data_IF_994349927604
#
_entry.id   IF_994349927604
#
_cell.length_a   1.000
_cell.length_b   1.000
_cell.length_c   1.000
_cell.angle_alpha   90.00
_cell.angle_beta   90.00
_cell.angle_gamma   90.00
#
_symmetry.space_group_name_H-M   'P 1'
#
loop_
_entity.id
_entity.type
_entity.pdbx_description
1 polymer ?
#
# COMPACT_ATOMS: atom_id res chain seq x y z
N UNK A 1 2.31 16.62 33.84
CA UNK A 1 2.72 17.88 33.38
C UNK A 1 3.42 17.24 32.48
N UNK A 2 3.00 17.34 31.23
CA UNK A 2 3.99 17.22 29.97
C UNK A 2 4.42 18.20 29.50
N UNK A 3 6.20 18.43 29.49
CA UNK A 3 6.82 19.73 29.27
C UNK A 3 6.57 19.74 27.59
N UNK A 4 6.17 20.77 26.92
CA UNK A 4 6.29 20.98 25.96
C UNK A 4 7.54 21.33 25.15
N UNK A 5 8.23 20.58 24.37
CA UNK A 5 9.31 20.71 23.72
C UNK A 5 9.86 22.09 23.43
N UNK A 6 11.18 22.85 24.06
CA UNK A 6 11.27 23.90 23.91
C UNK A 6 11.42 24.27 22.19
N UNK A 7 10.97 25.60 21.73
CA UNK A 7 11.25 25.90 20.52
C UNK A 7 12.55 25.47 19.27
N UNK A 8 14.00 25.57 20.33
CA UNK A 8 15.35 25.57 19.93
C UNK A 8 15.17 23.90 18.95
N UNK A 9 14.71 23.12 20.48
CA UNK A 9 14.71 21.68 20.47
C UNK A 9 13.82 20.81 19.36
N UNK A 10 13.10 21.88 18.76
CA UNK A 10 11.79 21.68 17.50
C UNK A 10 13.13 21.91 16.27
N UNK A 11 13.43 23.12 16.09
CA UNK A 11 14.24 23.37 14.65
C UNK A 11 15.47 22.27 14.70
N UNK A 12 16.29 21.90 15.72
CA UNK A 12 16.99 20.56 15.50
C UNK A 12 16.88 19.53 15.30
N UNK A 13 15.49 19.13 15.79
CA UNK A 13 14.84 18.00 15.39
C UNK A 13 14.41 17.93 13.77
N UNK A 14 13.82 19.33 12.96
CA UNK A 14 13.97 19.44 11.32
C UNK A 14 14.34 19.18 10.61
N UNK A 15 15.55 19.92 11.21
CA UNK A 15 17.21 19.85 10.68
C UNK A 15 17.53 18.42 10.31
N UNK A 16 17.90 17.84 11.60
CA UNK A 16 17.75 16.10 11.31
C UNK A 16 17.20 15.41 10.10
N UNK A 17 15.48 15.49 9.91
CA UNK A 17 15.05 14.95 9.07
C UNK A 17 15.72 15.50 7.94
N UNK A 18 15.68 17.28 7.14
CA UNK A 18 15.96 17.24 6.51
C UNK A 18 17.18 16.40 5.70
N UNK A 19 18.91 16.23 6.55
CA UNK A 19 19.76 15.16 6.72
C UNK A 19 19.35 14.30 6.82
N UNK A 20 18.62 13.37 7.36
CA UNK A 20 18.25 12.13 6.57
C UNK A 20 17.03 11.68 5.64
N UNK A 21 16.43 12.80 5.17
CA UNK A 21 15.92 12.67 3.44
C UNK A 21 16.95 12.81 2.51
N UNK A 22 17.80 13.36 2.71
CA UNK A 22 19.56 13.82 2.02
C UNK A 22 19.87 12.57 1.55
N UNK A 23 20.24 12.01 2.54
CA UNK A 23 21.32 10.84 2.94
C UNK A 23 20.24 9.20 2.11
N UNK A 24 19.12 9.80 2.17
CA UNK A 24 18.08 8.36 0.93
C UNK A 24 19.11 8.74 0.10
N UNK A 25 19.48 9.60 -0.76
CA UNK A 25 19.95 9.26 -2.23
C UNK A 25 21.04 8.22 -2.02
N UNK A 26 21.98 8.61 -1.04
CA UNK A 26 23.33 7.97 -1.20
C UNK A 26 22.78 6.59 -0.28
N UNK A 27 23.56 5.27 -1.15
CA UNK A 27 23.26 3.72 -1.14
C UNK A 27 23.68 3.25 0.13
N UNK A 28 24.74 4.34 1.12
CA UNK A 28 25.76 4.04 2.14
C UNK A 28 25.09 4.34 3.84
N UNK A 29 24.45 5.61 2.98
CA UNK A 29 23.63 6.03 4.85
C UNK A 29 22.31 5.60 4.55
N UNK A 30 21.76 5.41 3.31
CA UNK A 30 20.30 5.05 3.12
C UNK A 30 19.59 4.23 3.90
N UNK A 31 20.38 2.59 4.52
CA UNK A 31 19.37 1.96 5.07
C UNK A 31 19.70 2.45 6.25
N UNK A 32 20.24 3.41 7.16
CA UNK A 32 19.88 4.14 8.63
C UNK A 32 18.66 5.41 8.57
N UNK A 33 19.23 6.46 7.12
CA UNK A 33 18.22 7.04 7.35
C UNK A 33 16.40 6.49 6.79
N UNK A 34 16.45 4.97 6.35
CA UNK A 34 15.00 4.31 6.20
C UNK A 34 15.24 4.37 7.73
N UNK A 35 15.51 3.88 8.70
CA UNK A 35 14.88 3.63 9.83
C UNK A 35 14.60 4.30 10.58
N UNK A 36 14.97 5.70 10.59
CA UNK A 36 14.99 6.92 11.07
C UNK A 36 14.04 7.75 10.83
N UNK A 37 13.97 7.89 9.54
CA UNK A 37 12.30 8.41 9.23
C UNK A 37 11.14 7.81 9.21
N UNK A 38 11.14 6.26 9.52
CA UNK A 38 10.08 5.51 9.21
C UNK A 38 9.54 5.99 10.84
N UNK A 39 10.38 6.25 11.43
CA UNK A 39 10.06 6.31 13.12
C UNK A 39 9.17 7.57 13.47
N UNK A 40 9.44 8.62 12.79
CA UNK A 40 9.64 9.85 12.80
C UNK A 40 8.10 10.25 11.74
N UNK A 41 7.71 9.07 10.74
CA UNK A 41 6.22 9.34 10.18
C UNK A 41 5.18 10.04 10.89
N UNK A 42 4.63 9.44 12.13
CA UNK A 42 3.70 9.52 12.57
C UNK A 42 3.92 11.33 14.00
N UNK A 43 5.12 12.02 13.96
CA UNK A 43 5.71 12.84 14.35
C UNK A 43 5.85 14.29 13.54
N UNK A 44 6.06 13.69 12.63
CA UNK A 44 6.28 14.68 11.46
C UNK A 44 5.16 15.08 10.51
N UNK A 45 4.34 15.90 10.37
CA UNK A 45 2.86 16.08 9.52
C UNK A 45 3.24 16.23 7.72
N UNK A 46 4.47 17.10 7.97
CA UNK A 46 4.66 17.46 6.65
C UNK A 46 6.08 16.87 6.01
N UNK A 47 6.13 15.25 6.81
CA UNK A 47 7.24 14.58 6.36
C UNK A 47 7.06 13.74 4.33
N UNK A 48 5.79 13.28 4.38
CA UNK A 48 5.03 13.23 2.90
C UNK A 48 5.52 14.45 1.94
N UNK A 49 4.67 15.69 1.82
CA UNK A 49 5.39 16.25 1.25
C UNK A 49 7.14 16.48 0.69
N UNK A 50 7.86 16.75 1.92
CA UNK A 50 8.78 16.88 2.14
C UNK A 50 9.75 15.48 0.91
N UNK A 51 9.61 14.66 1.50
CA UNK A 51 9.88 13.28 0.66
C UNK A 51 9.61 13.00 -1.00
N UNK A 52 8.29 13.46 -1.32
CA UNK A 52 7.57 13.63 -2.71
C UNK A 52 8.63 14.61 -3.03
N UNK A 53 8.52 16.23 -2.99
CA UNK A 53 9.12 17.19 -3.89
C UNK A 53 10.82 17.22 -3.53
N UNK A 54 11.39 16.57 -2.54
CA UNK A 54 13.08 16.02 -2.35
C UNK A 54 13.56 15.35 -3.73
N UNK A 55 14.30 16.12 -4.22
CA UNK A 55 15.39 15.51 -5.58
C UNK A 55 15.67 14.22 -5.33
N UNK A 56 15.73 13.37 -5.83
CA UNK A 56 15.85 11.66 -6.14
C UNK A 56 15.32 11.04 -5.15
N UNK A 57 14.78 11.43 -3.77
CA UNK A 57 13.68 10.45 -2.88
C UNK A 57 13.02 9.44 -3.43
N UNK A 58 11.83 10.05 -3.70
CA UNK A 58 11.20 8.67 -4.28
C UNK A 58 12.16 7.87 -5.22
N UNK A 59 12.72 7.94 -6.35
CA UNK A 59 13.76 7.27 -7.19
C UNK A 59 14.03 6.50 -6.23
N UNK A 60 14.78 6.63 -5.15
CA UNK A 60 15.48 6.10 -4.07
C UNK A 60 14.91 4.78 -2.98
N UNK A 61 13.36 5.93 -2.91
CA UNK A 61 12.48 4.69 -2.10
C UNK A 61 12.10 3.26 -3.48
N UNK A 62 11.75 3.85 -4.30
CA UNK A 62 11.30 2.77 -5.67
C UNK A 62 12.36 1.96 -5.68
N UNK A 63 13.90 2.61 -5.65
CA UNK A 63 15.07 1.36 -5.84
C UNK A 63 15.17 0.25 -4.80
N UNK A 64 14.86 0.61 -3.30
CA UNK A 64 14.84 -0.40 -2.46
C UNK A 64 13.99 -1.39 -2.80
N UNK A 65 12.70 -1.13 -3.13
CA UNK A 65 11.41 -1.88 -3.79
C UNK A 65 12.18 -2.79 -4.86
N UNK A 66 12.66 -2.28 -5.93
CA UNK A 66 13.35 -2.82 -7.09
C UNK A 66 14.54 -3.83 -6.95
N UNK A 67 15.26 -3.60 -5.57
CA UNK A 67 16.62 -4.19 -5.18
C UNK A 67 15.84 -6.22 -4.50
N UNK A 68 14.76 -6.03 -4.14
CA UNK A 68 14.10 -6.86 -3.67
C UNK A 68 13.47 -7.76 -4.75
N UNK A 69 13.42 -7.40 -5.87
CA UNK A 69 12.61 -8.31 -7.22
C UNK A 69 13.73 -9.63 -6.92
N UNK A 70 14.83 -9.53 -7.43
CA UNK A 70 15.85 -11.00 -7.32
C UNK A 70 15.08 -12.21 -6.06
N UNK A 71 15.13 -11.57 -4.82
CA UNK A 71 14.99 -12.40 -3.81
C UNK A 71 13.54 -12.76 -3.74
N UNK A 72 12.44 -12.57 -4.50
CA UNK A 72 11.02 -12.52 -4.14
C UNK A 72 10.96 -14.52 -5.13
N UNK A 73 11.79 -14.38 -6.21
CA UNK A 73 11.66 -15.82 -7.23
C UNK A 73 13.12 -16.15 -7.72
N UNK A 74 14.38 -17.02 -6.96
CA UNK A 74 13.55 -18.06 -5.78
C UNK A 74 13.35 -17.30 -4.32
N UNK A 75 12.35 -17.70 -3.66
CA UNK A 75 11.83 -16.94 -2.30
C UNK A 75 13.37 -17.05 -1.55
N UNK A 76 13.89 -16.52 -1.77
CA UNK A 76 15.60 -15.76 -0.63
C UNK A 76 15.67 -14.78 0.37
N UNK A 77 14.28 -14.40 0.21
CA UNK A 77 14.34 -12.83 1.43
C UNK A 77 14.64 -13.28 2.63
N UNK A 78 15.58 -12.17 2.98
CA UNK A 78 15.86 -12.37 4.20
C UNK A 78 15.22 -11.45 5.20
N UNK A 79 15.40 -11.66 6.67
CA UNK A 79 14.79 -10.81 7.46
C UNK A 79 15.56 -9.24 7.62
N UNK A 80 16.51 -9.31 7.46
CA UNK A 80 16.92 -7.82 7.68
C UNK A 80 16.71 -7.33 6.08
N UNK A 81 16.52 -7.92 4.80
CA UNK A 81 16.06 -7.73 3.07
C UNK A 81 14.81 -6.86 3.91
N UNK A 82 13.79 -7.59 4.41
CA UNK A 82 12.68 -7.40 4.54
C UNK A 82 11.98 -6.45 5.59
N UNK A 83 12.99 -6.24 6.78
CA UNK A 83 12.43 -4.88 7.41
C UNK A 83 13.19 -3.68 6.39
N UNK A 84 14.40 -3.73 5.88
CA UNK A 84 14.95 -2.80 5.29
C UNK A 84 13.63 -2.54 4.49
N UNK A 85 13.19 -2.70 3.29
CA UNK A 85 12.47 -2.36 2.11
C UNK A 85 11.07 -1.76 3.19
N UNK A 86 10.61 -2.53 3.84
CA UNK A 86 9.28 -2.81 4.66
C UNK A 86 9.19 -0.65 5.22
N UNK A 87 10.82 -0.37 6.08
CA UNK A 87 11.18 1.00 6.43
C UNK A 87 10.80 1.83 5.14
N UNK A 88 10.95 1.55 4.02
CA UNK A 88 10.70 1.93 2.55
C UNK A 88 9.68 2.14 2.11
N UNK A 89 8.81 1.20 2.51
CA UNK A 89 7.35 0.83 2.31
C UNK A 89 6.36 1.65 2.79
N UNK A 90 6.60 1.68 4.64
CA UNK A 90 6.17 2.83 5.66
C UNK A 90 6.49 3.90 5.02
N UNK A 91 7.67 4.66 4.39
CA UNK A 91 7.65 5.85 4.12
C UNK A 91 6.58 6.27 2.92
N UNK A 92 6.33 5.07 2.01
CA UNK A 92 5.56 5.18 0.71
C UNK A 92 4.23 5.57 1.28
N UNK A 93 3.81 4.59 2.23
CA UNK A 93 2.57 4.67 2.96
C UNK A 93 2.00 6.20 3.23
N UNK A 94 3.29 7.01 4.08
CA UNK A 94 2.67 8.23 4.33
C UNK A 94 3.02 9.44 3.62
N UNK A 95 3.40 9.07 2.06
CA UNK A 95 3.21 9.54 1.08
C UNK A 95 2.08 9.42 0.45
N UNK A 96 1.58 8.15 0.37
CA UNK A 96 0.38 7.74 -0.11
C UNK A 96 -1.11 8.45 1.13
N UNK A 97 -0.48 8.12 2.20
CA UNK A 97 -1.96 9.14 2.72
C UNK A 97 -1.87 10.29 3.28
N UNK A 98 -1.61 11.55 2.58
CA UNK A 98 -0.96 12.82 2.76
C UNK A 98 -1.97 13.57 1.35
N UNK A 99 -2.86 14.39 1.86
CA UNK A 99 -3.45 14.97 0.78
C UNK A 99 -2.99 15.47 -0.72
N UNK A 100 -1.68 16.31 -0.08
CA UNK A 100 -0.89 16.42 -1.24
C UNK A 100 -0.12 15.82 -2.11
N UNK A 101 0.29 15.09 -1.46
CA UNK A 101 0.64 14.13 -2.64
C UNK A 101 0.10 12.87 -3.11
N UNK A 102 -0.50 12.35 -2.41
CA UNK A 102 -1.61 11.12 -3.03
C UNK A 102 -2.05 11.17 -4.21
N UNK A 103 -2.56 12.37 -4.72
CA UNK A 103 -2.82 12.21 -6.24
C UNK A 103 -1.54 11.82 -7.24
N UNK A 104 -0.33 12.68 -7.19
CA UNK A 104 1.06 12.70 -7.32
C UNK A 104 1.28 11.17 -7.32
N UNK A 105 1.49 10.51 -6.61
CA UNK A 105 1.55 9.31 -6.27
C UNK A 105 1.05 8.05 -7.03
N UNK A 106 -0.61 8.52 -6.76
CA UNK A 106 -1.58 7.26 -7.86
C UNK A 106 -1.04 7.45 -9.49
N UNK A 107 -0.73 9.52 -9.90
CA UNK A 107 -0.61 9.45 -11.48
C UNK A 107 0.93 9.10 -11.74
N UNK A 108 1.96 8.88 -10.71
CA UNK A 108 3.30 8.55 -10.89
C UNK A 108 2.86 6.64 -10.92
N UNK A 109 1.99 5.88 -11.00
CA UNK A 109 1.76 4.86 -10.91
C UNK A 109 3.28 4.22 -9.90
N UNK A 110 3.45 4.54 -9.04
CA UNK A 110 4.29 3.95 -8.27
C UNK A 110 3.91 2.91 -7.12
N UNK A 111 2.22 2.23 -6.88
CA UNK A 111 1.53 1.09 -6.30
C UNK A 111 1.70 -0.04 -7.41
N UNK A 112 2.20 0.30 -8.75
CA UNK A 112 2.18 -0.69 -9.75
C UNK A 112 3.54 -2.09 -8.89
N UNK A 113 4.33 -1.36 -8.54
CA UNK A 113 6.09 -1.90 -8.16
C UNK A 113 5.84 -2.71 -6.51
N UNK A 114 4.60 -2.52 -6.14
CA UNK A 114 3.89 -2.91 -4.99
C UNK A 114 3.41 -4.80 -5.60
N UNK A 115 3.10 -4.55 -6.37
CA UNK A 115 2.68 -6.49 -6.72
C UNK A 115 2.91 -7.39 -6.46
N UNK A 116 4.43 -7.31 -7.67
CA UNK A 116 5.29 -8.44 -7.13
C UNK A 116 5.26 -8.82 -5.82
N UNK A 117 5.40 -8.14 -4.57
CA UNK A 117 5.38 -8.10 -3.59
C UNK A 117 3.99 -8.89 -3.10
N UNK A 118 2.62 -8.62 -3.33
CA UNK A 118 1.73 -9.19 -2.91
C UNK A 118 1.44 -10.36 -4.15
N UNK A 119 2.20 -10.98 -4.69
CA UNK A 119 1.80 -12.17 -5.02
C UNK A 119 2.31 -13.13 -4.86
N UNK A 120 3.39 -13.05 -3.93
CA UNK A 120 4.18 -14.01 -3.34
C UNK A 120 3.67 -14.95 -2.33
N UNK A 121 3.56 -16.32 -1.92
CA UNK A 121 2.75 -17.31 -1.68
C UNK A 121 3.71 -18.17 -0.44
N UNK A 122 5.08 -17.57 -0.63
CA UNK A 122 5.93 -17.77 0.64
C UNK A 122 5.66 -17.84 1.92
N UNK A 123 5.52 -18.75 3.44
CA UNK A 123 4.37 -18.11 4.24
C UNK A 123 5.74 -18.17 5.39
N UNK A 124 7.07 -17.45 5.07
CA UNK A 124 8.32 -17.50 5.78
C UNK A 124 7.92 -15.82 6.56
N UNK A 125 8.19 -15.61 8.01
CA UNK A 125 8.00 -14.37 8.59
C UNK A 125 8.55 -13.06 7.50
N UNK A 126 9.19 -13.14 7.01
CA UNK A 126 9.97 -12.16 6.06
C UNK A 126 8.89 -11.60 4.86
N UNK A 127 8.44 -12.70 4.25
CA UNK A 127 7.25 -12.01 2.99
C UNK A 127 5.96 -12.08 3.27
N UNK A 128 5.47 -12.38 4.60
CA UNK A 128 4.31 -12.03 5.69
C UNK A 128 4.20 -10.61 6.14
N UNK A 129 5.54 -10.19 6.27
CA UNK A 129 5.96 -8.67 6.83
C UNK A 129 5.69 -7.50 5.84
N UNK A 130 6.52 -8.38 4.56
CA UNK A 130 6.40 -7.31 3.31
C UNK A 130 5.34 -7.43 2.63
N UNK A 131 4.31 -8.54 2.75
CA UNK A 131 2.96 -8.60 2.20
C UNK A 131 1.97 -7.66 2.96
N UNK A 132 2.00 -7.44 4.20
CA UNK A 132 1.70 -6.82 5.65
C UNK A 132 1.62 -5.47 5.12
N UNK A 133 3.38 -4.61 5.29
CA UNK A 133 3.27 -3.29 4.70
C UNK A 133 3.06 -3.16 3.48
N UNK A 134 3.04 -3.83 1.77
CA UNK A 134 2.81 -3.54 1.37
C UNK A 134 1.25 -3.20 1.15
N UNK A 135 0.18 -3.92 1.32
CA UNK A 135 -1.08 -3.60 1.85
C UNK A 135 -1.39 -2.66 2.44
N UNK A 136 -0.61 -2.20 3.36
CA UNK A 136 -0.54 -1.04 4.38
C UNK A 136 -0.14 0.27 3.60
N UNK A 137 0.61 0.51 2.30
CA UNK A 137 0.99 1.61 1.72
C UNK A 137 -0.57 1.38 0.43
N UNK A 138 -1.56 0.30 -0.09
CA UNK A 138 -2.54 0.24 -0.84
C UNK A 138 -3.71 0.70 0.09
N UNK A 139 -3.79 0.36 1.27
CA UNK A 139 -4.53 0.46 2.39
C UNK A 139 -5.05 2.27 2.63
N UNK A 140 -3.47 3.22 2.18
CA UNK A 140 -3.53 4.44 2.98
C UNK A 140 -3.90 5.37 1.47
N UNK A 141 -3.93 4.82 -0.03
CA UNK A 141 -4.38 5.46 -0.68
C UNK A 141 -6.04 5.07 -0.41
N UNK A 142 -6.55 4.22 -0.41
CA UNK A 142 -7.93 3.94 -0.49
C UNK A 142 -8.75 4.26 0.29
N UNK A 143 -8.23 4.65 2.13
CA UNK A 143 -8.92 5.32 3.36
C UNK A 143 -9.39 6.68 2.96
N UNK A 144 -8.01 7.43 1.75
CA UNK A 144 -8.62 9.04 1.75
C UNK A 144 -9.81 8.83 0.65
N UNK A 145 -10.53 10.01 0.68
CA UNK A 145 -11.36 10.81 0.30
C UNK A 145 -11.49 10.69 -0.94
N UNK A 146 -10.78 9.66 -2.20
CA UNK A 146 -10.21 10.28 -3.26
C UNK A 146 -11.06 9.39 -3.88
N UNK A 147 -12.18 7.96 -3.67
CA UNK A 147 -13.05 7.56 -3.94
C UNK A 147 -14.01 8.50 -3.97
N UNK A 148 -14.95 9.48 -3.16
CA UNK A 148 -15.49 10.22 -2.38
C UNK A 148 -15.29 11.43 -3.41
N UNK A 149 -13.81 11.98 -3.69
CA UNK A 149 -13.51 13.21 -4.68
C UNK A 149 -13.62 12.35 -6.28
N UNK A 150 -13.05 11.62 -6.19
CA UNK A 150 -13.66 11.26 -8.11
C UNK A 150 -14.95 11.16 -8.35
N UNK A 151 -15.99 10.80 -7.15
CA UNK A 151 -17.22 10.99 -6.92
C UNK A 151 -17.89 12.31 -7.53
N UNK A 152 -16.97 13.49 -6.89
CA UNK A 152 -17.19 15.12 -7.16
C UNK A 152 -16.50 15.67 -8.14
N UNK A 153 -15.40 14.75 -8.76
CA UNK A 153 -15.10 15.33 -9.94
C UNK A 153 -14.31 13.99 -10.55
N UNK A 154 -14.76 13.77 -11.68
CA UNK A 154 -14.42 12.42 -12.20
C UNK A 154 -13.20 12.31 -13.14
N UNK A 155 -12.64 12.00 -12.60
CA UNK A 155 -11.19 11.42 -13.73
C UNK A 155 -10.74 10.44 -14.19
N UNK A 156 -11.37 10.49 -15.37
CA UNK A 156 -11.61 8.82 -16.16
C UNK A 156 -9.91 7.87 -15.81
N UNK A 157 -9.23 8.53 -16.40
CA UNK A 157 -7.55 8.43 -15.79
C UNK A 157 -7.68 7.71 -14.81
N UNK A 158 -7.53 8.65 -13.52
CA UNK A 158 -7.61 8.26 -11.97
C UNK A 158 -8.22 7.16 -11.94
N UNK A 159 -9.30 7.12 -12.40
CA UNK A 159 -10.83 5.62 -11.81
C UNK A 159 -10.42 4.34 -12.23
N UNK A 160 -9.53 4.53 -13.69
CA UNK A 160 -9.26 3.38 -14.21
C UNK A 160 -8.17 2.59 -13.58
N UNK A 161 -7.19 3.55 -12.90
CA UNK A 161 -6.29 2.78 -12.06
C UNK A 161 -6.33 2.43 -11.06
N UNK A 162 -7.49 3.20 -10.35
CA UNK A 162 -8.23 2.84 -9.01
C UNK A 162 -8.79 1.55 -9.07
N UNK A 163 -9.60 1.50 -9.96
CA UNK A 163 -10.05 0.33 -10.18
C UNK A 163 -8.76 -1.00 -10.30
N UNK A 164 -7.80 -0.82 -11.18
CA UNK A 164 -7.38 -2.08 -11.74
C UNK A 164 -6.45 -2.07 -10.51
N UNK A 165 -5.99 -1.54 -9.48
CA UNK A 165 -5.49 -1.63 -8.13
C UNK A 165 -6.37 -2.38 -7.53
N UNK A 166 -7.22 -1.95 -7.25
CA UNK A 166 -8.29 -2.78 -6.57
C UNK A 166 -8.44 -4.45 -6.94
N UNK A 167 -8.82 -4.52 -9.16
CA UNK A 167 -8.95 -5.69 -8.99
C UNK A 167 -7.53 -6.71 -9.11
N UNK A 168 -6.54 -6.17 -9.02
CA UNK A 168 -5.13 -6.50 -8.67
C UNK A 168 -4.77 -7.06 -7.39
N UNK A 169 -5.46 -6.33 -6.48
CA UNK A 169 -5.01 -6.71 -4.95
C UNK A 169 -6.25 -7.90 -4.67
N UNK A 170 -7.29 -7.92 -5.23
CA UNK A 170 -8.78 -8.72 -4.83
C UNK A 170 -8.01 -10.63 -5.63
N UNK A 171 -6.45 -10.40 -6.28
CA UNK A 171 -6.45 -11.67 -6.84
C UNK A 171 -5.24 -12.24 -5.33
N UNK A 172 -5.53 -11.30 -4.39
CA UNK A 172 -4.64 -11.83 -3.07
C UNK A 172 -5.66 -12.72 -2.33
N UNK A 173 -6.09 -13.51 -1.39
CA UNK A 173 -7.28 -14.36 -0.98
C UNK A 173 -7.50 -13.54 0.54
N UNK A 174 -6.12 -13.11 1.54
CA UNK A 174 -5.91 -12.00 2.16
C UNK A 174 -6.87 -10.82 1.82
N UNK A 175 -5.87 -10.34 0.90
CA UNK A 175 -6.17 -8.90 0.69
C UNK A 175 -7.95 -8.56 0.09
N UNK A 176 -8.43 -9.75 -0.46
CA UNK A 176 -9.90 -9.63 -0.95
C UNK A 176 -10.80 -9.78 0.52
N UNK A 177 -10.15 -10.70 1.62
CA UNK A 177 -10.69 -10.52 3.09
C UNK A 177 -10.88 -9.17 3.70
N UNK A 178 -9.91 -8.24 3.39
CA UNK A 178 -9.63 -6.93 4.09
C UNK A 178 -10.58 -6.11 3.35
N UNK A 179 -10.67 -6.39 1.72
CA UNK A 179 -11.27 -5.28 0.64
C UNK A 179 -12.89 -5.90 1.21
N UNK A 180 -13.50 -6.76 0.98
CA UNK A 180 -14.56 -7.00 1.69
C UNK A 180 -15.30 -5.60 2.80
N UNK A 181 -14.27 -5.65 3.44
CA UNK A 181 -14.48 -4.66 4.83
C UNK A 181 -14.23 -3.01 4.20
N UNK A 182 -13.22 -3.10 3.55
CA UNK A 182 -12.61 -1.32 3.56
C UNK A 182 -12.89 -0.99 1.60
N UNK A 183 -13.30 -1.92 1.02
CA UNK A 183 -14.06 -1.34 -0.18
C UNK A 183 -14.87 0.16 -0.12
N UNK A 184 -14.64 1.23 -0.91
CA UNK A 184 -15.30 2.49 -0.78
C UNK A 184 -16.71 2.15 -1.66
N UNK A 185 -18.19 2.20 -0.91
CA UNK A 185 -18.79 2.19 -1.66
C UNK A 185 -19.60 2.59 -2.86
N UNK A 186 -18.93 3.99 -3.52
CA UNK A 186 -18.45 4.56 -4.37
C UNK A 186 -18.54 3.78 -5.27
N UNK A 187 -17.80 2.41 -5.34
CA UNK A 187 -16.79 1.64 -6.47
C UNK A 187 -17.79 0.19 -6.50
N UNK A 188 -19.40 0.25 -5.08
CA UNK A 188 -19.89 -0.82 -5.37
C UNK A 188 -21.49 -0.45 -5.62
N UNK A 189 -21.59 0.78 -5.40
CA UNK A 189 -22.61 1.14 -5.92
C UNK A 189 -22.77 1.86 -7.34
N UNK A 190 -23.83 2.70 -8.27
CA UNK A 190 -23.71 3.25 -9.58
C UNK A 190 -23.13 4.57 -9.60
N UNK A 191 -22.39 4.90 -8.40
CA UNK A 191 -21.91 6.82 -8.62
C UNK A 191 -20.88 6.45 -10.19
N UNK A 192 -20.36 5.83 -10.26
CA UNK A 192 -18.88 5.65 -11.60
C UNK A 192 -19.88 5.28 -12.59
N UNK A 193 -20.78 4.56 -12.97
CA UNK A 193 -21.07 4.51 -14.53
C UNK A 193 -21.49 4.93 -15.36
N UNK A 194 -21.77 6.26 -15.21
CA UNK A 194 -21.82 7.91 -16.40
C UNK A 194 -20.58 7.79 -16.51
N UNK A 195 -19.89 8.22 -15.80
CA UNK A 195 -18.13 8.59 -15.59
C UNK A 195 -17.47 6.95 -16.97
N UNK A 196 -18.18 5.99 -16.81
CA UNK A 196 -17.51 4.08 -17.26
C UNK A 196 -18.10 4.25 -18.25
N UNK A 197 -19.37 4.81 -19.01
CA UNK A 197 -19.63 4.33 -20.01
C UNK A 197 -19.14 4.07 -21.23
N UNK A 198 -18.10 5.00 -21.66
CA UNK A 198 -16.90 5.09 -22.67
C UNK A 198 -16.12 4.21 -22.37
N UNK A 199 -15.19 3.73 -20.91
CA UNK A 199 -14.37 2.96 -20.85
C UNK A 199 -14.74 1.51 -20.35
N UNK A 200 -15.49 0.92 -21.66
CA UNK A 200 -15.57 -1.36 -21.21
C UNK A 200 -14.27 -1.61 -20.41
N UNK A 201 -13.10 -0.94 -20.59
CA UNK A 201 -11.93 -1.96 -20.00
C UNK A 201 -12.68 -1.93 -18.25
N UNK A 202 -12.66 -0.75 -18.02
CA UNK A 202 -12.60 -0.12 -16.60
C UNK A 202 -13.77 -1.00 -15.97
N UNK A 203 -15.04 -0.62 -16.94
CA UNK A 203 -16.33 -1.41 -16.18
C UNK A 203 -16.11 -2.62 -16.14
N UNK A 204 -15.76 -3.48 -17.35
CA UNK A 204 -15.46 -5.14 -16.81
C UNK A 204 -14.41 -5.84 -16.16
N UNK A 205 -13.42 -4.55 -15.59
CA UNK A 205 -12.65 -4.63 -14.52
C UNK A 205 -13.01 -4.69 -13.14
N UNK A 206 -14.11 -3.36 -13.02
CA UNK A 206 -14.99 -3.08 -11.90
C UNK A 206 -15.95 -4.22 -11.79
N UNK A 207 -16.59 -4.76 -12.29
CA UNK A 207 -17.54 -6.07 -12.47
C UNK A 207 -16.84 -7.59 -11.91
N UNK A 208 -15.00 -7.86 -12.47
CA UNK A 208 -14.65 -8.46 -11.68
C UNK A 208 -13.75 -8.74 -10.71
N UNK A 209 -13.71 -7.52 -10.29
CA UNK A 209 -13.47 -7.01 -8.74
C UNK A 209 -14.93 -7.02 -7.53
N UNK A 210 -15.72 -7.27 -8.31
CA UNK A 210 -16.99 -7.00 -7.19
C UNK A 210 -17.26 -8.75 -6.92
N UNK A 211 -17.22 -9.02 -8.51
CA UNK A 211 -17.12 -10.82 -8.44
C UNK A 211 -16.23 -11.29 -7.40
N UNK A 212 -14.77 -10.89 -7.46
CA UNK A 212 -13.78 -11.72 -6.87
C UNK A 212 -13.84 -11.71 -5.72
N UNK A 213 -14.53 -10.24 -4.78
CA UNK A 213 -14.93 -10.24 -3.58
C UNK A 213 -16.26 -11.01 -3.14
N UNK A 214 -17.41 -10.78 -3.98
CA UNK A 214 -18.37 -11.93 -3.61
C UNK A 214 -18.26 -13.68 -3.67
N UNK A 215 -16.75 -14.19 -4.19
CA UNK A 215 -16.55 -15.22 -4.05
C UNK A 215 -16.14 -15.99 -2.50
N UNK A 216 -17.01 -16.46 -2.27
CA UNK A 216 -16.46 -16.97 -0.49
C UNK A 216 -15.38 -18.33 -1.00
N UNK A 217 -14.62 -18.10 -0.26
CA UNK A 217 -14.08 -19.48 -0.32
C UNK A 217 -14.40 -20.84 0.40
N UNK A 218 -15.34 -21.45 0.40
CA UNK A 218 -15.96 -22.44 0.64
C UNK A 218 -15.08 -23.64 -0.07
N UNK A 219 -14.50 -24.47 0.43
CA UNK A 219 -14.17 -25.85 0.69
C UNK A 219 -12.91 -26.28 1.79
N UNK A 220 -13.19 -25.86 2.99
CA UNK A 220 -11.76 -26.99 4.03
C UNK A 220 -12.36 -28.30 3.29
N UNK A 221 -11.43 -29.35 3.16
CA UNK A 221 -11.90 -30.56 2.98
C UNK A 221 -11.47 -31.35 4.10
N UNK A 222 -11.47 -30.98 5.27
CA UNK A 222 -11.48 -31.29 6.71
C UNK A 222 -12.27 -31.94 7.44
N UNK A 223 -13.98 -31.69 6.71
CA UNK A 223 -14.91 -32.36 7.73
C UNK A 223 -15.57 -33.25 6.87
N UNK A 224 -15.07 -34.32 6.71
CA UNK A 224 -15.49 -35.78 6.35
C UNK A 224 -15.22 -36.47 7.56
N UNK A 225 -16.27 -36.63 8.56
CA UNK A 225 -16.05 -37.74 9.90
C UNK A 225 -17.60 -37.78 10.59
N UNK A 226 -18.00 -38.40 10.54
CA UNK A 226 -19.34 -39.20 11.62
C UNK A 226 -20.91 -38.82 11.51
N UNK A 227 -21.50 -39.87 10.19
CA UNK A 227 -23.00 -39.84 10.37
C UNK A 227 -22.88 -40.54 12.08
N UNK A 228 -23.95 -40.29 12.72
CA UNK A 228 -25.17 -41.04 13.94
C UNK A 228 -24.93 -42.40 13.42
N UNK A 229 -24.72 -43.59 14.02
CA UNK A 229 -25.40 -44.17 14.06
C UNK A 229 -26.57 -44.87 14.83
N UNK A 230 -27.53 -44.72 13.90
CA UNK A 230 -28.84 -45.31 14.64
C UNK A 230 -28.50 -46.45 14.79
N UNK A 231 -29.40 -46.71 16.24
CA UNK A 231 -29.31 -47.98 17.76
C UNK A 231 -30.64 -48.44 17.15
N UNK A 232 -31.22 -49.65 16.66
CA UNK A 232 -31.50 -50.67 17.21
C UNK A 232 -31.29 -52.37 17.29
#
# INVERSE_FOLDING_TARGET
MSTQPSPANQTVEREKVYLWILELTNPESRENALLELSKKREVVPDLAPMLWNSFGTTAALLQEIINIYPAINPPTLTAHQSNRVCNALALLQCVASHPETRSQFLLAHVPLFLYPFLHTSSKTRPFEYLRLTSLGVIGALVKGKMVISLAKEPSARLLKHVVRCYLRLSDNPRAREALRQCLPDQLRDNTFNVCLQEDKSTKHWLSQLLKNLESTAATDPRQVGMSPLTSQ
#
